data_IF_773768768995
#
_entry.id   IF_773768768995
#
_cell.length_a   1.000
_cell.length_b   1.000
_cell.length_c   1.000
_cell.angle_alpha   90.00
_cell.angle_beta   90.00
_cell.angle_gamma   90.00
#
_symmetry.space_group_name_H-M   'P 1'
#
loop_
_entity.id
_entity.type
_entity.pdbx_description
1 polymer ?
#
# COMPACT_ATOMS: atom_id res chain seq x y z
N UNK A 1 22.35 -56.84 64.12
CA UNK A 1 22.48 -57.43 62.53
C UNK A 1 21.74 -56.83 62.02
N UNK A 2 20.89 -55.83 61.71
CA UNK A 2 19.74 -55.19 61.02
C UNK A 2 19.73 -53.96 59.98
N UNK A 3 19.37 -54.07 58.45
CA UNK A 3 20.14 -53.20 57.79
C UNK A 3 19.55 -52.08 58.12
N UNK A 4 19.80 -50.19 58.56
CA UNK A 4 19.13 -49.45 57.92
C UNK A 4 19.55 -49.25 56.69
N UNK A 5 18.49 -48.87 55.72
CA UNK A 5 18.77 -48.24 54.00
C UNK A 5 18.90 -46.72 54.64
N UNK A 6 20.04 -46.15 54.13
CA UNK A 6 19.89 -44.59 54.00
C UNK A 6 19.82 -44.76 52.69
N UNK A 7 18.17 -44.36 52.03
CA UNK A 7 17.90 -43.27 51.94
C UNK A 7 18.91 -42.39 50.97
N UNK A 8 19.09 -42.91 49.15
CA UNK A 8 20.11 -42.11 48.26
C UNK A 8 18.64 -41.28 48.22
N UNK A 9 18.60 -40.08 47.88
CA UNK A 9 17.97 -38.65 47.93
C UNK A 9 17.48 -38.98 45.99
N UNK A 10 16.06 -38.37 46.16
CA UNK A 10 15.58 -38.25 44.81
C UNK A 10 16.24 -37.44 43.81
N UNK A 11 16.85 -36.56 44.69
CA UNK A 11 17.87 -35.14 43.54
C UNK A 11 18.34 -35.95 42.46
N UNK A 12 19.36 -36.91 42.76
CA UNK A 12 19.58 -37.38 41.67
C UNK A 12 19.45 -37.62 40.18
N UNK A 13 17.43 -38.15 40.17
CA UNK A 13 16.98 -39.05 39.23
C UNK A 13 16.52 -37.16 38.58
N UNK A 14 15.95 -36.48 39.74
CA UNK A 14 15.19 -35.21 39.01
C UNK A 14 15.93 -34.66 37.86
N UNK A 15 17.20 -34.33 38.62
CA UNK A 15 18.15 -33.68 37.76
C UNK A 15 18.59 -33.89 36.22
N UNK A 16 18.79 -35.56 36.57
CA UNK A 16 18.78 -36.41 35.33
C UNK A 16 17.46 -36.47 33.62
N UNK A 17 16.15 -36.35 34.64
CA UNK A 17 15.44 -36.62 33.70
C UNK A 17 14.88 -35.00 33.30
N UNK A 18 15.18 -34.03 34.33
CA UNK A 18 14.92 -32.40 33.59
C UNK A 18 16.16 -32.50 32.23
N UNK A 19 17.12 -32.66 32.63
CA UNK A 19 18.23 -32.62 31.46
C UNK A 19 17.79 -33.18 30.23
N UNK A 20 16.68 -34.77 29.98
CA UNK A 20 16.42 -35.38 29.29
C UNK A 20 15.33 -34.82 28.37
N UNK A 21 14.64 -33.81 29.31
CA UNK A 21 13.51 -33.58 28.47
C UNK A 21 13.54 -32.41 27.75
N UNK A 22 14.70 -31.26 28.56
CA UNK A 22 15.22 -30.29 27.48
C UNK A 22 16.25 -30.71 25.99
N UNK A 23 16.41 -31.14 26.39
CA UNK A 23 17.31 -32.33 25.10
C UNK A 23 16.36 -32.14 24.04
N UNK A 24 15.13 -33.46 23.94
CA UNK A 24 13.62 -33.44 23.54
C UNK A 24 12.98 -32.52 23.06
N UNK A 25 12.69 -31.30 23.95
CA UNK A 25 12.40 -29.56 23.31
C UNK A 25 13.09 -29.11 22.30
N UNK A 26 14.53 -29.47 22.69
CA UNK A 26 15.45 -28.64 21.62
C UNK A 26 15.83 -29.04 19.64
N UNK A 27 15.41 -30.78 19.98
CA UNK A 27 15.00 -31.47 18.47
C UNK A 27 13.84 -31.12 18.19
N UNK A 28 12.67 -30.87 18.99
CA UNK A 28 11.50 -30.40 18.07
C UNK A 28 11.22 -29.30 17.84
N UNK A 29 12.02 -27.89 18.22
CA UNK A 29 12.81 -26.95 18.21
C UNK A 29 13.09 -26.79 16.42
N UNK A 30 14.04 -27.73 16.38
CA UNK A 30 14.87 -27.64 15.05
C UNK A 30 13.72 -28.42 14.18
N UNK A 31 13.26 -29.32 14.23
CA UNK A 31 11.96 -29.56 13.31
C UNK A 31 10.86 -28.39 13.05
N UNK A 32 10.27 -28.06 14.15
CA UNK A 32 9.68 -26.89 14.04
C UNK A 32 10.90 -25.46 13.36
N UNK A 33 11.76 -25.17 13.11
CA UNK A 33 12.31 -24.09 12.35
C UNK A 33 12.85 -24.76 10.73
N UNK A 34 12.58 -26.28 10.60
CA UNK A 34 12.84 -26.93 9.04
C UNK A 34 11.13 -26.76 8.69
N UNK A 35 10.40 -26.97 9.42
CA UNK A 35 8.69 -27.01 9.01
C UNK A 35 8.07 -25.30 8.66
N UNK A 36 8.93 -24.46 9.34
CA UNK A 36 8.18 -23.26 9.55
C UNK A 36 8.95 -22.53 7.88
N UNK A 37 10.19 -22.82 7.86
CA UNK A 37 11.30 -22.53 6.63
C UNK A 37 10.36 -23.58 5.14
N UNK A 38 9.81 -24.32 5.32
CA UNK A 38 8.77 -25.29 4.08
C UNK A 38 7.61 -24.28 3.83
N UNK A 39 7.17 -24.36 5.07
CA UNK A 39 5.36 -23.56 5.29
C UNK A 39 5.67 -22.28 4.36
N UNK A 40 6.59 -20.96 4.65
CA UNK A 40 7.35 -20.78 3.98
C UNK A 40 7.33 -20.15 2.24
N UNK A 41 7.51 -21.20 2.21
CA UNK A 41 7.76 -21.25 0.60
C UNK A 41 6.56 -22.10 -0.46
N UNK A 42 5.65 -22.63 0.65
CA UNK A 42 4.67 -22.97 0.12
C UNK A 42 3.36 -21.91 0.02
N UNK A 43 3.60 -20.64 0.90
CA UNK A 43 2.97 -19.68 1.30
C UNK A 43 3.15 -19.06 -0.19
N UNK A 44 4.36 -18.86 -0.42
CA UNK A 44 5.13 -17.95 -1.63
C UNK A 44 4.72 -18.13 -2.85
N UNK A 45 4.31 -19.55 -2.72
CA UNK A 45 4.15 -20.13 -4.50
C UNK A 45 2.83 -19.54 -4.76
N UNK A 46 2.19 -19.57 -3.56
CA UNK A 46 0.59 -19.05 -3.65
C UNK A 46 0.36 -17.91 -4.28
N UNK A 47 1.06 -17.00 -3.44
CA UNK A 47 1.38 -15.71 -3.49
C UNK A 47 1.82 -15.13 -5.29
N UNK A 48 2.51 -15.60 -5.85
CA UNK A 48 3.22 -15.72 -7.11
C UNK A 48 1.72 -15.59 -8.18
N UNK A 49 0.63 -16.10 -7.88
CA UNK A 49 -0.42 -16.10 -8.79
C UNK A 49 -1.44 -15.17 -8.71
N UNK A 50 -0.95 -13.94 -8.27
CA UNK A 50 -1.81 -12.94 -8.42
C UNK A 50 -0.77 -11.71 -8.87
N UNK A 51 -0.38 -11.81 -9.59
CA UNK A 51 0.43 -10.98 -10.98
C UNK A 51 -0.66 -10.04 -11.47
N UNK A 52 -1.51 -8.86 -11.27
CA UNK A 52 -1.34 -7.44 -12.20
C UNK A 52 0.48 -7.07 -12.31
N UNK A 53 0.56 -6.78 -13.88
CA UNK A 53 2.12 -6.76 -14.24
C UNK A 53 1.73 -5.31 -13.73
N UNK A 54 2.90 -5.34 -12.91
CA UNK A 54 3.96 -4.00 -12.57
C UNK A 54 5.80 -3.95 -13.35
N UNK A 55 5.50 -3.24 -14.25
CA UNK A 55 6.34 -2.79 -14.82
C UNK A 55 6.96 -1.52 -14.28
N UNK A 56 8.10 -1.30 -13.92
CA UNK A 56 8.46 -0.13 -13.26
C UNK A 56 9.06 0.90 -13.92
N UNK A 57 8.09 1.31 -14.33
CA UNK A 57 8.36 2.90 -15.08
C UNK A 57 7.35 3.64 -14.49
N UNK A 58 7.46 5.14 -13.41
CA UNK A 58 7.41 6.19 -13.20
C UNK A 58 6.37 7.39 -14.30
N UNK A 59 5.44 6.04 -14.66
CA UNK A 59 4.07 7.14 -14.91
C UNK A 59 2.76 7.66 -14.36
N UNK A 60 2.49 8.74 -14.07
CA UNK A 60 1.76 9.10 -13.44
C UNK A 60 0.24 8.53 -13.70
N UNK A 61 -0.09 7.78 -12.88
CA UNK A 61 -1.70 7.42 -12.61
C UNK A 61 -2.70 7.59 -13.66
N UNK A 62 -2.81 7.01 -14.84
CA UNK A 62 -3.90 7.20 -15.25
C UNK A 62 -5.27 6.71 -14.50
N UNK A 63 -6.03 7.95 -14.07
CA UNK A 63 -7.46 7.60 -13.96
C UNK A 63 -8.30 6.65 -14.67
N UNK A 64 -8.75 5.61 -14.76
CA UNK A 64 -9.32 5.04 -15.42
C UNK A 64 -10.48 5.71 -15.89
N UNK A 65 -11.29 5.71 -16.86
CA UNK A 65 -12.33 6.56 -17.24
C UNK A 65 -13.46 5.51 -17.35
N UNK A 66 -14.12 5.45 -15.99
CA UNK A 66 -15.26 4.70 -15.96
C UNK A 66 -16.91 5.77 -16.61
N UNK A 67 -17.04 5.42 -17.48
CA UNK A 67 -18.14 6.09 -18.16
C UNK A 67 -19.71 6.03 -17.20
N UNK A 68 -19.96 7.12 -17.50
CA UNK A 68 -21.16 6.94 -16.33
C UNK A 68 -22.69 6.36 -17.58
N UNK A 69 -23.17 5.75 -16.71
CA UNK A 69 -24.55 6.37 -17.67
C UNK A 69 -25.95 7.39 -16.65
N UNK A 70 -26.50 7.92 -17.56
CA UNK A 70 -26.75 9.29 -17.00
C UNK A 70 -26.26 10.72 -16.71
N UNK A 71 -26.79 11.32 -18.04
CA UNK A 71 -25.89 12.41 -18.21
C UNK A 71 -26.30 13.62 -17.47
N UNK A 72 -26.01 13.65 -15.91
CA UNK A 72 -26.36 14.92 -14.98
C UNK A 72 -25.57 15.83 -15.56
N UNK A 73 -25.42 16.92 -15.56
CA UNK A 73 -24.66 18.36 -15.51
C UNK A 73 -23.51 18.41 -14.69
N UNK A 74 -23.64 17.67 -13.50
CA UNK A 74 -22.58 17.48 -12.58
C UNK A 74 -21.69 16.89 -12.94
N UNK A 75 -21.94 15.54 -13.41
CA UNK A 75 -21.04 14.89 -13.96
C UNK A 75 -20.06 14.95 -14.83
N UNK A 76 -20.74 16.21 -15.83
CA UNK A 76 -19.83 16.76 -17.02
C UNK A 76 -19.04 17.99 -16.76
N UNK A 77 -19.60 18.46 -15.65
CA UNK A 77 -18.88 19.81 -15.21
C UNK A 77 -18.01 19.04 -14.40
N UNK A 78 -18.09 18.16 -13.58
CA UNK A 78 -16.93 17.97 -12.80
C UNK A 78 -16.36 16.94 -13.80
N UNK A 79 -16.33 16.35 -14.25
CA UNK A 79 -15.41 14.94 -15.88
C UNK A 79 -14.60 16.04 -16.25
N UNK A 80 -15.32 17.32 -16.97
CA UNK A 80 -14.34 18.32 -17.90
C UNK A 80 -13.29 18.47 -16.85
N UNK A 81 -13.61 19.35 -15.63
CA UNK A 81 -12.28 20.32 -14.86
C UNK A 81 -11.53 19.02 -14.04
N UNK A 82 -11.83 18.25 -14.04
CA UNK A 82 -10.75 16.81 -13.62
C UNK A 82 -10.03 16.40 -14.76
N UNK A 83 -10.39 16.76 -15.90
CA UNK A 83 -9.85 16.13 -17.31
C UNK A 83 -8.63 17.43 -17.40
N UNK A 84 -9.06 18.72 -17.41
CA UNK A 84 -8.34 20.33 -17.50
C UNK A 84 -7.21 19.96 -16.48
N UNK A 85 -7.25 19.64 -15.19
CA UNK A 85 -6.59 19.71 -13.98
C UNK A 85 -5.10 18.75 -14.35
N UNK A 86 -5.98 17.67 -15.00
CA UNK A 86 -5.15 16.29 -15.71
C UNK A 86 -4.37 16.66 -16.14
N UNK A 87 -4.59 17.47 -17.30
CA UNK A 87 -3.82 17.51 -18.61
C UNK A 87 -2.57 18.80 -18.68
N UNK A 88 -3.18 19.78 -17.09
CA UNK A 88 -2.39 21.03 -16.70
C UNK A 88 -1.21 20.52 -16.09
N UNK A 89 -1.32 19.11 -15.14
CA UNK A 89 -0.53 18.51 -14.31
C UNK A 89 0.66 17.51 -15.23
N UNK A 90 -0.04 16.65 -16.30
CA UNK A 90 0.63 16.21 -17.02
C UNK A 90 1.79 17.67 -18.18
N UNK A 91 1.39 18.25 -18.61
CA UNK A 91 1.52 19.11 -18.84
C UNK A 91 2.88 20.06 -18.31
N UNK A 92 2.96 19.92 -17.04
CA UNK A 92 3.76 20.84 -15.98
C UNK A 92 4.67 19.31 -16.04
N UNK A 93 4.44 18.00 -15.80
CA UNK A 93 5.00 16.80 -15.47
C UNK A 93 6.06 16.61 -16.69
N UNK A 94 5.75 17.17 -18.05
CA UNK A 94 6.33 16.93 -19.36
C UNK A 94 7.58 17.94 -19.19
N UNK A 95 7.23 19.43 -19.47
CA UNK A 95 8.15 20.34 -19.73
C UNK A 95 9.35 19.99 -18.09
N UNK A 96 8.72 19.84 -16.90
CA UNK A 96 9.97 19.72 -16.50
C UNK A 96 10.39 18.44 -16.57
N UNK A 97 10.41 17.49 -17.25
CA UNK A 97 11.06 16.17 -17.80
C UNK A 97 11.98 16.54 -19.21
N UNK A 98 11.64 17.61 -20.17
CA UNK A 98 12.15 18.25 -20.84
C UNK A 98 13.19 18.99 -20.55
N UNK A 99 12.62 19.88 -19.35
CA UNK A 99 14.24 20.66 -19.22
C UNK A 99 15.26 20.07 -18.33
N UNK A 100 14.69 19.06 -17.53
CA UNK A 100 16.00 18.08 -16.85
C UNK A 100 16.84 17.24 -17.79
N UNK A 101 16.12 16.79 -19.06
CA UNK A 101 16.64 15.97 -20.24
C UNK A 101 17.83 17.04 -20.89
N UNK A 102 18.18 18.11 -20.43
CA UNK A 102 18.73 19.31 -20.77
C UNK A 102 18.03 19.90 -22.94
N UNK A 103 16.87 19.60 -22.65
CA UNK A 103 15.59 19.99 -23.67
C UNK A 103 15.94 21.48 -23.66
N UNK A 104 15.59 22.17 -24.76
CA UNK A 104 15.57 24.43 -24.91
C UNK A 104 14.54 24.54 -24.07
N UNK A 105 13.72 24.08 -23.17
CA UNK A 105 12.59 24.33 -22.11
C UNK A 105 12.73 25.71 -21.34
N UNK A 106 13.11 26.58 -21.29
CA UNK A 106 13.06 27.95 -20.83
C UNK A 106 12.30 27.85 -18.63
N UNK A 107 12.99 27.59 -17.74
CA UNK A 107 12.90 27.66 -16.42
C UNK A 107 11.48 28.18 -16.41
N UNK A 108 11.14 29.72 -16.28
CA UNK A 108 10.18 30.75 -15.89
C UNK A 108 9.03 29.77 -16.84
N UNK A 109 9.09 29.56 -17.76
CA UNK A 109 7.51 28.23 -18.53
C UNK A 109 7.58 27.03 -17.62
N UNK A 110 8.42 26.43 -17.58
CA UNK A 110 8.35 25.14 -16.40
C UNK A 110 7.51 25.67 -15.14
N UNK A 111 8.43 26.58 -14.78
CA UNK A 111 7.64 27.47 -13.44
C UNK A 111 5.95 27.93 -13.01
N UNK A 112 5.73 28.93 -14.42
CA UNK A 112 4.64 29.24 -14.93
C UNK A 112 3.83 27.80 -14.54
N UNK A 113 4.11 26.65 -15.73
CA UNK A 113 3.16 25.41 -15.83
C UNK A 113 3.04 25.13 -14.87
N UNK A 114 4.28 24.97 -13.46
CA UNK A 114 3.86 24.59 -12.06
C UNK A 114 3.23 25.29 -11.51
N UNK A 115 3.13 26.43 -11.15
CA UNK A 115 2.03 27.28 -10.49
C UNK A 115 0.59 27.34 -11.02
N UNK A 116 0.41 27.19 -12.34
CA UNK A 116 -0.61 26.37 -12.94
C UNK A 116 -1.27 25.43 -12.45
N UNK A 117 -0.79 24.41 -12.62
CA UNK A 117 -1.15 23.13 -12.44
C UNK A 117 -1.35 23.38 -10.66
N UNK A 118 -1.02 24.11 -9.54
CA UNK A 118 -1.05 23.73 -8.53
C UNK A 118 -2.46 24.83 -7.79
N UNK A 119 -2.70 26.07 -8.96
CA UNK A 119 -3.42 26.91 -8.73
C UNK A 119 -4.96 26.32 -9.12
N UNK A 120 -4.84 25.50 -10.27
CA UNK A 120 -5.77 24.52 -10.98
C UNK A 120 -6.20 23.56 -9.76
N UNK A 121 -5.03 22.56 -9.74
CA UNK A 121 -5.62 21.51 -8.62
C UNK A 121 -6.39 22.07 -7.41
N UNK A 122 -5.36 23.66 -6.77
CA UNK A 122 -6.51 23.70 -5.66
C UNK A 122 -8.08 24.35 -5.52
N UNK A 123 -8.23 24.79 -6.87
CA UNK A 123 -9.57 25.06 -7.57
C UNK A 123 -10.62 24.23 -7.64
N UNK A 124 -10.17 22.81 -7.75
CA UNK A 124 -10.58 21.33 -7.94
C UNK A 124 -11.33 20.73 -6.67
N UNK A 125 -10.29 20.90 -5.53
CA UNK A 125 -10.74 20.40 -4.51
C UNK A 125 -11.17 21.89 -3.49
N UNK A 126 -11.77 22.82 -3.83
CA UNK A 126 -12.51 23.42 -3.41
C UNK A 126 -14.04 23.21 -4.13
N UNK A 127 -14.05 22.95 -5.80
CA UNK A 127 -14.62 22.55 -6.40
C UNK A 127 -16.01 21.50 -6.19
N UNK A 128 -14.63 20.38 -5.94
CA UNK A 128 -15.60 19.44 -5.33
C UNK A 128 -16.45 19.50 -4.08
N UNK A 129 -15.61 19.96 -3.14
CA UNK A 129 -16.29 20.07 -1.82
C UNK A 129 -17.62 20.95 -1.87
N UNK A 130 -17.76 21.98 -2.40
CA UNK A 130 -18.95 22.80 -2.58
C UNK A 130 -20.05 21.82 -3.33
N UNK A 131 -19.62 21.13 -4.44
CA UNK A 131 -20.46 20.37 -5.21
C UNK A 131 -21.43 19.44 -4.71
N UNK A 132 -19.64 18.82 -3.87
CA UNK A 132 -20.71 17.43 -3.19
C UNK A 132 -21.63 18.23 -1.83
N UNK A 133 -21.11 19.17 -1.26
CA UNK A 133 -22.37 20.01 -0.39
C UNK A 133 -23.36 20.62 -1.15
N UNK A 134 -23.56 21.32 -2.46
CA UNK A 134 -24.38 21.34 -3.07
C UNK A 134 -25.47 20.26 -3.36
N UNK A 135 -25.18 19.00 -3.77
CA UNK A 135 -25.61 17.74 -3.99
C UNK A 135 -26.43 16.94 -2.53
N UNK A 136 -25.61 17.33 -1.52
CA UNK A 136 -26.10 17.03 -0.46
C UNK A 136 -27.62 17.88 0.36
N UNK A 137 -27.11 19.41 0.44
CA UNK A 137 -28.37 20.43 0.31
C UNK A 137 -29.05 19.88 -0.24
N UNK A 138 -29.41 20.05 -1.49
CA UNK A 138 -30.44 19.50 -2.47
C UNK A 138 -31.37 18.09 -2.09
N UNK A 139 -30.74 17.04 -1.80
CA UNK A 139 -30.94 16.07 -1.38
C UNK A 139 -32.14 16.36 0.05
N UNK A 140 -31.25 16.61 1.29
CA UNK A 140 -31.56 17.13 2.45
C UNK A 140 -32.59 17.64 2.41
N UNK A 141 -32.49 18.84 1.58
CA UNK A 141 -34.07 19.96 1.98
C UNK A 141 -35.20 19.41 1.26
N UNK A 142 -34.89 18.93 0.04
CA UNK A 142 -36.35 18.04 -0.69
C UNK A 142 -36.70 16.59 -0.43
N UNK A 143 -36.39 16.25 1.13
CA UNK A 143 -37.40 15.30 1.16
C UNK A 143 -38.00 15.69 2.42
#
# INVERSE_FOLDING_TARGET
MQPISMNASPLGKEIMEAHMAKASAMGGMADQMNAMGGAFNQQLSQASQVTPAVSPANTPASIAQTQPPAEGVFDNVLGKFVHEVNDKHTQMGSSLRAMLAGENVPLHQVMTEFQEAGVAFTMMVELRNKLLESYKTMISMGL
#
